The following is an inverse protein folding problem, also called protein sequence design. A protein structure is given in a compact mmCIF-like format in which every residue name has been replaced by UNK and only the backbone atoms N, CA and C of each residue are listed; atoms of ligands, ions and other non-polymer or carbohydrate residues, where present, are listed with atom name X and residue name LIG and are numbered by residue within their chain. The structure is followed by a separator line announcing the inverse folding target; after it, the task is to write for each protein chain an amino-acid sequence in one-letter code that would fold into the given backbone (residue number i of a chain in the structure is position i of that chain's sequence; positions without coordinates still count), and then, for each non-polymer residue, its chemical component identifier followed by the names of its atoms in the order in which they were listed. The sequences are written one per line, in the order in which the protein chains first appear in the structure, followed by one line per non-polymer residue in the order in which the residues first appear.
data_IF_870563174159
#
_entry.id   IF_870563174159
#
_cell.length_a   1.000
_cell.length_b   1.000
_cell.length_c   1.000
_cell.angle_alpha   90.00
_cell.angle_beta   90.00
_cell.angle_gamma   90.00
#
_symmetry.space_group_name_H-M   'P 1'
#
loop_
_entity.id
_entity.type
_entity.pdbx_description
1 polymer ?
#
# COMPACT_ATOMS: atom_id res chain seq x y z
N UNK A 1 14.77 7.04 1.73
CA UNK A 1 14.59 6.60 0.23
C UNK A 1 14.99 7.24 -1.30
N UNK A 2 13.34 8.42 -1.70
CA UNK A 2 13.56 9.43 -2.37
C UNK A 2 14.56 10.63 -2.17
N UNK A 3 14.81 10.89 -1.23
CA UNK A 3 15.50 11.55 -0.58
C UNK A 3 16.84 11.32 -0.91
N UNK A 4 17.21 10.46 -0.28
CA UNK A 4 18.35 10.21 -0.60
C UNK A 4 19.13 9.56 -1.87
N UNK A 5 18.26 9.15 -2.50
CA UNK A 5 18.33 8.97 -4.39
C UNK A 5 18.26 10.21 -5.26
N UNK A 6 17.72 11.37 -4.78
CA UNK A 6 17.36 12.31 -6.18
C UNK A 6 17.99 13.84 -4.70
N UNK A 7 18.09 14.00 -3.24
CA UNK A 7 18.16 15.17 -2.96
C UNK A 7 16.86 15.81 -2.21
N UNK A 8 16.54 16.38 -1.50
CA UNK A 8 15.23 17.29 -0.51
C UNK A 8 15.02 17.83 -1.59
N UNK A 9 15.85 18.88 -2.33
CA UNK A 9 15.17 19.82 -3.44
C UNK A 9 14.59 19.44 -4.56
N UNK A 10 14.82 18.15 -5.09
CA UNK A 10 13.89 17.37 -5.98
C UNK A 10 12.37 16.67 -5.29
N UNK A 11 12.20 16.21 -4.14
CA UNK A 11 11.20 15.56 -3.61
C UNK A 11 10.36 16.41 -3.13
N UNK A 12 9.34 16.40 -3.83
CA UNK A 12 7.68 16.49 -3.23
C UNK A 12 6.94 15.88 -2.78
N UNK A 13 6.53 16.26 -0.96
CA UNK A 13 5.22 15.48 -0.28
C UNK A 13 4.02 16.28 -0.60
N UNK A 14 3.19 15.38 -0.67
CA UNK A 14 1.98 15.90 -0.47
C UNK A 14 0.88 14.63 0.32
N UNK A 15 0.59 15.71 1.46
CA UNK A 15 -0.36 14.99 2.73
C UNK A 15 -2.00 15.04 2.56
N UNK A 16 -2.83 14.28 2.39
CA UNK A 16 -4.26 14.04 1.37
C UNK A 16 -4.80 13.64 2.23
N UNK A 17 -5.39 14.65 3.57
CA UNK A 17 -6.40 13.94 4.71
C UNK A 17 -7.71 13.56 4.30
N UNK A 18 -8.45 13.13 4.87
CA UNK A 18 -9.81 13.10 5.22
C UNK A 18 -10.75 13.22 6.14
N UNK A 19 -11.67 13.16 6.65
CA UNK A 19 -12.43 13.28 7.86
C UNK A 19 -12.46 12.28 8.96
N UNK A 20 -11.45 10.79 8.30
CA UNK A 20 -10.51 10.04 8.89
C UNK A 20 -9.76 9.87 9.38
N UNK A 21 -8.55 10.88 8.92
CA UNK A 21 -7.40 11.07 8.95
C UNK A 21 -6.93 11.35 10.52
N UNK A 22 -6.22 10.70 11.01
CA UNK A 22 -5.82 11.14 12.50
C UNK A 22 -4.79 12.18 12.49
N UNK A 23 -5.31 12.72 13.75
CA UNK A 23 -4.05 14.17 14.04
C UNK A 23 -2.79 13.56 13.71
N UNK A 24 -2.61 12.34 14.84
CA UNK A 24 -1.82 12.10 14.80
C UNK A 24 -0.64 11.90 13.66
N UNK A 25 -1.27 11.43 12.35
CA UNK A 25 -0.87 11.27 11.00
C UNK A 25 -0.50 12.25 10.33
N UNK A 26 -1.60 13.38 10.91
CA UNK A 26 -0.35 14.55 9.90
C UNK A 26 0.43 15.61 10.23
N UNK A 27 0.67 15.27 12.02
CA UNK A 27 1.70 15.80 13.01
C UNK A 27 2.66 14.96 12.62
N UNK A 28 2.83 13.64 12.30
CA UNK A 28 3.92 12.61 11.77
C UNK A 28 4.49 12.58 10.46
N UNK A 29 3.65 13.01 9.79
CA UNK A 29 4.04 13.56 8.37
C UNK A 29 4.30 15.02 8.60
N UNK A 30 3.93 15.86 9.02
CA UNK A 30 4.79 17.23 8.80
C UNK A 30 6.30 16.65 9.72
N UNK A 31 6.16 16.14 11.14
CA UNK A 31 7.49 16.12 11.58
C UNK A 31 9.23 15.35 10.60
N UNK A 32 8.19 13.88 9.63
CA UNK A 32 9.14 13.44 9.13
C UNK A 32 10.24 14.57 7.92
N UNK A 33 8.94 15.31 7.43
CA UNK A 33 9.08 16.33 6.37
C UNK A 33 9.40 17.30 6.95
N UNK A 34 9.76 17.66 8.10
CA UNK A 34 10.59 18.77 8.61
C UNK A 34 11.92 18.25 8.95
N UNK A 35 12.15 16.99 9.18
CA UNK A 35 13.51 16.38 9.26
C UNK A 35 14.26 16.03 8.10
N UNK A 36 13.26 15.53 7.09
CA UNK A 36 13.84 15.96 5.67
C UNK A 36 14.07 17.07 4.58
N UNK A 37 14.01 17.99 5.17
CA UNK A 37 13.40 19.45 4.71
C UNK A 37 13.14 19.00 2.90
N UNK A 38 12.29 18.72 2.53
CA UNK A 38 11.39 18.46 1.49
C UNK A 38 10.10 19.43 1.33
N UNK A 39 9.61 19.62 -0.07
CA UNK A 39 9.01 20.28 -0.11
C UNK A 39 7.41 19.83 0.39
N UNK A 40 6.45 20.47 0.66
CA UNK A 40 5.52 20.12 1.31
C UNK A 40 4.10 20.82 0.86
N UNK A 41 3.09 19.98 0.71
CA UNK A 41 1.75 20.81 0.30
C UNK A 41 0.94 19.81 0.93
N UNK A 42 -0.54 20.12 1.34
CA UNK A 42 -1.65 19.60 1.94
C UNK A 42 -2.80 19.61 0.95
N UNK A 43 -3.18 18.91 0.39
CA UNK A 43 -4.73 18.86 -0.27
C UNK A 43 -6.09 18.24 0.67
N UNK A 44 -6.68 18.64 1.00
CA UNK A 44 -8.15 17.93 1.81
C UNK A 44 -8.97 17.38 0.65
N UNK A 45 -9.17 15.92 1.11
CA UNK A 45 -9.86 15.28 -0.18
C UNK A 45 -11.61 15.04 -0.12
N UNK A 46 -12.11 15.65 1.12
CA UNK A 46 -13.59 15.15 1.51
C UNK A 46 -13.90 15.75 0.89
N UNK A 47 -14.24 17.32 0.51
CA UNK A 47 -15.40 17.82 -0.57
C UNK A 47 -15.11 17.42 -1.95
N UNK A 48 -13.76 17.20 -2.46
CA UNK A 48 -14.17 15.90 -3.67
C UNK A 48 -14.68 14.73 -3.64
N UNK A 49 -14.58 13.82 -2.16
CA UNK A 49 -14.98 12.32 -2.10
C UNK A 49 -16.87 12.93 -1.60
N UNK A 50 -17.91 14.14 -1.43
CA UNK A 50 -18.70 14.51 -0.93
C UNK A 50 -19.57 14.76 -2.15
N UNK A 51 -18.87 15.28 -3.35
CA UNK A 51 -19.04 15.36 -4.65
C UNK A 51 -19.44 14.30 -5.02
N UNK A 52 -18.43 13.61 -5.18
CA UNK A 52 -18.37 11.81 -5.65
C UNK A 52 -19.85 11.51 -5.59
N UNK A 53 -19.75 10.85 -3.85
CA UNK A 53 -20.64 10.10 -3.22
C UNK A 53 -21.94 10.94 -3.85
N UNK A 54 -22.29 12.34 -4.02
CA UNK A 54 -23.75 13.05 -4.09
C UNK A 54 -23.93 12.38 -6.10
N UNK A 55 -23.01 12.72 -6.38
CA UNK A 55 -23.21 12.09 -7.69
C UNK A 55 -23.82 10.84 -7.87
N UNK A 56 -23.13 9.62 -7.21
CA UNK A 56 -23.44 8.74 -7.14
C UNK A 56 -24.96 7.80 -6.53
N UNK A 57 -24.89 8.89 -5.16
CA UNK A 57 -26.10 8.80 -4.39
C UNK A 57 -27.47 7.73 -5.35
N UNK A 58 -28.54 8.24 -6.43
CA UNK A 58 -29.14 7.50 -6.93
C UNK A 58 -28.75 6.40 -7.75
N UNK A 59 -27.34 5.95 -7.91
CA UNK A 59 -27.25 4.58 -7.86
C UNK A 59 -26.81 3.51 -6.51
N UNK A 60 -26.90 4.25 -5.67
CA UNK A 60 -26.43 3.54 -4.61
C UNK A 60 -27.70 3.08 -3.55
N UNK A 61 -28.55 3.94 -4.24
CA UNK A 61 -29.95 3.93 -3.33
C UNK A 61 -30.47 2.57 -2.78
N UNK A 62 -30.38 2.11 -1.29
CA UNK A 62 -30.32 1.18 -0.89
C UNK A 62 -29.89 0.12 -0.79
N UNK A 63 -28.37 0.50 -1.21
CA UNK A 63 -26.86 -0.21 -1.09
C UNK A 63 -26.27 0.12 0.13
N UNK A 64 -25.72 -0.89 1.27
CA UNK A 64 -24.82 -0.49 2.05
C UNK A 64 -23.52 -0.70 1.71
N UNK A 65 -23.12 0.72 2.56
CA UNK A 65 -21.85 1.23 2.26
C UNK A 65 -20.52 0.26 2.68
N UNK A 66 -20.03 -0.30 1.43
CA UNK A 66 -18.50 -1.06 1.27
C UNK A 66 -17.51 -0.97 1.31
N UNK A 67 -16.09 -1.37 0.85
CA UNK A 67 -15.14 -1.09 0.29
C UNK A 67 -15.11 0.33 -0.69
N UNK A 68 -16.40 -0.02 -1.53
CA UNK A 68 -16.37 0.99 -2.50
C UNK A 68 -16.22 2.75 -1.85
N UNK A 69 -16.89 2.84 -0.99
CA UNK A 69 -16.65 4.42 -0.19
C UNK A 69 -14.95 4.90 -0.18
N UNK A 70 -14.61 3.63 0.93
CA UNK A 70 -13.06 3.31 0.51
C UNK A 70 -12.17 3.32 -0.04
N UNK A 71 -12.53 2.78 -1.11
CA UNK A 71 -11.63 2.93 -2.56
C UNK A 71 -12.03 4.24 -3.12
N UNK A 72 -12.82 4.97 -3.06
CA UNK A 72 -12.98 6.33 -4.04
C UNK A 72 -12.26 7.34 -3.15
N UNK A 73 -11.71 7.15 -1.92
CA UNK A 73 -10.99 8.38 -1.29
C UNK A 73 -9.45 7.92 -1.74
N UNK A 74 -9.12 6.45 -1.70
CA UNK A 74 -7.74 6.20 -2.37
C UNK A 74 -7.80 7.16 -3.98
N UNK A 75 -8.82 6.63 -4.85
CA UNK A 75 -8.94 6.91 -6.34
C UNK A 75 -8.82 8.58 -6.38
N UNK A 76 -9.14 9.46 -5.46
CA UNK A 76 -9.45 11.01 -5.13
C UNK A 76 -7.68 11.12 -5.02
N UNK A 77 -7.23 10.72 -4.61
CA UNK A 77 -5.55 11.25 -3.87
C UNK A 77 -4.62 10.40 -5.08
N UNK A 78 -5.30 9.10 -5.70
CA UNK A 78 -4.14 9.23 -6.80
C UNK A 78 -4.73 10.06 -8.19
N UNK A 79 -5.75 10.44 -8.31
CA UNK A 79 -5.94 11.33 -9.51
C UNK A 79 -5.28 12.96 -8.81
N UNK A 80 -5.31 13.39 -7.82
CA UNK A 80 -4.64 14.53 -7.86
C UNK A 80 -3.04 14.52 -7.82
N UNK A 81 -2.28 13.15 -7.13
CA UNK A 81 -1.01 13.26 -7.48
C UNK A 81 -0.49 13.14 -9.15
N UNK A 82 -1.07 12.44 -9.40
CA UNK A 82 -1.29 12.56 -11.23
C UNK A 82 -1.48 14.24 -12.04
N UNK A 83 -2.66 14.59 -11.54
CA UNK A 83 -2.91 15.98 -11.83
C UNK A 83 -1.51 17.00 -11.66
N UNK A 84 -1.01 16.82 -10.14
CA UNK A 84 0.51 17.52 -9.91
C UNK A 84 1.77 17.31 -10.73
N UNK A 85 1.52 15.81 -11.14
CA UNK A 85 2.41 15.02 -12.19
C UNK A 85 2.67 15.80 -13.17
N UNK A 86 1.38 15.51 -13.96
CA UNK A 86 1.02 16.41 -15.32
C UNK A 86 1.57 17.69 -15.71
N UNK A 87 1.16 18.54 -14.24
CA UNK A 87 1.56 19.57 -14.64
C UNK A 87 3.11 20.60 -14.19
N UNK A 88 3.84 19.22 -13.07
CA UNK A 88 5.22 19.33 -13.15
C UNK A 88 5.76 18.86 -13.71
N UNK A 89 5.86 17.86 -14.44
CA UNK A 89 6.86 16.57 -14.92
C UNK A 89 7.17 16.28 -13.57
N UNK A 90 6.80 15.68 -12.53
CA UNK A 90 7.48 14.89 -11.50
C UNK A 90 6.81 13.64 -11.53
N UNK A 91 7.69 12.54 -11.41
CA UNK A 91 7.22 11.55 -11.33
C UNK A 91 6.61 10.98 -9.87
N UNK A 92 5.59 10.40 -10.12
CA UNK A 92 4.42 9.89 -9.35
C UNK A 92 5.22 8.19 -8.38
N UNK A 93 5.90 8.29 -7.20
CA UNK A 93 6.36 6.92 -6.15
C UNK A 93 5.01 6.56 -5.65
N UNK A 94 4.89 5.30 -5.98
CA UNK A 94 4.10 4.72 -5.35
C UNK A 94 4.54 3.61 -3.79
N UNK A 95 3.72 3.70 -2.97
CA UNK A 95 4.20 3.27 -2.09
C UNK A 95 3.36 1.72 -1.64
N UNK A 96 3.07 0.95 -2.11
CA UNK A 96 2.54 -0.32 -1.88
C UNK A 96 3.59 -1.09 -2.11
N UNK A 97 3.65 -1.87 -0.91
CA UNK A 97 4.68 -3.30 -0.71
C UNK A 97 4.23 -4.35 -1.11
N UNK A 98 5.28 -5.39 -0.77
CA UNK A 98 5.02 -6.67 -1.80
C UNK A 98 3.63 -7.52 -1.30
N UNK A 99 3.63 -7.49 0.68
CA UNK A 99 2.82 -7.65 1.30
C UNK A 99 1.02 -7.45 0.98
N UNK A 100 1.57 -6.02 0.45
CA UNK A 100 -0.13 -5.46 0.05
C UNK A 100 -0.07 -6.26 -1.31
N UNK A 101 0.77 -6.12 -2.25
CA UNK A 101 0.20 -6.78 -3.15
C UNK A 101 0.35 -8.11 -3.30
N UNK A 102 0.95 -8.96 -2.37
CA UNK A 102 0.07 -10.67 -2.44
C UNK A 102 -1.34 -10.21 -1.85
N UNK A 103 -1.82 -9.51 -1.23
CA UNK A 103 -3.22 -9.98 -0.56
C UNK A 103 -3.86 -8.70 -1.58
N UNK A 104 -3.83 -8.04 -2.33
CA UNK A 104 -4.60 -7.00 -2.98
C UNK A 104 -5.23 -6.23 -1.97
N UNK A 105 -4.42 -5.99 -0.94
CA UNK A 105 -4.92 -4.70 0.13
C UNK A 105 -4.28 -3.51 -0.41
N UNK A 106 -4.76 -3.19 -1.70
CA UNK A 106 -4.91 -2.08 -3.14
C UNK A 106 -5.98 -1.38 -3.58
N UNK A 107 -5.91 -0.36 -3.72
CA UNK A 107 -7.17 0.17 -4.43
C UNK A 107 -5.91 0.73 -6.31
N UNK A 108 -7.23 -0.33 -7.31
CA UNK A 108 -6.91 0.38 -8.42
C UNK A 108 -6.69 1.68 -8.68
N UNK A 109 -6.25 2.45 -9.55
CA UNK A 109 -5.94 3.84 -9.69
C UNK A 109 -6.01 4.54 -8.61
N UNK A 110 -6.43 4.28 -7.39
CA UNK A 110 -5.72 4.93 -6.00
C UNK A 110 -4.22 4.97 -5.56
N UNK A 111 -3.85 3.97 -4.32
CA UNK A 111 -2.58 4.15 -4.51
C UNK A 111 -1.90 3.55 -4.78
N UNK A 112 -2.15 2.39 -5.53
CA UNK A 112 -1.48 2.18 -7.11
C UNK A 112 -0.96 3.45 -8.23
N UNK A 113 -1.94 4.25 -8.52
CA UNK A 113 -1.39 5.08 -9.26
C UNK A 113 -0.28 5.92 -9.51
N UNK A 114 1.07 5.22 -9.91
CA UNK A 114 2.21 6.18 -10.17
C UNK A 114 3.17 5.74 -11.20
N UNK A 115 4.06 6.14 -11.70
CA UNK A 115 5.36 5.56 -12.56
C UNK A 115 6.14 4.59 -12.08
N UNK A 116 6.14 4.77 -10.58
CA UNK A 116 7.20 4.04 -9.87
C UNK A 116 7.26 3.16 -8.35
N UNK A 117 6.34 2.12 -8.91
CA UNK A 117 6.45 1.26 -7.21
C UNK A 117 7.46 1.16 -6.49
N UNK A 118 8.58 2.26 -5.67
CA UNK A 118 9.71 2.19 -4.94
C UNK A 118 9.67 0.62 -4.28
N UNK A 119 8.48 0.23 -3.18
CA UNK A 119 8.37 -0.99 -2.18
C UNK A 119 7.70 -2.38 -2.70
N UNK A 120 7.77 -2.31 -4.29
CA UNK A 120 6.68 -3.60 -4.46
C UNK A 120 7.40 -5.00 -4.17
N UNK A 121 8.63 -4.58 -3.51
CA UNK A 121 9.28 -6.07 -3.37
C UNK A 121 10.02 -6.50 -2.37
N UNK A 122 9.46 -5.34 -1.43
CA UNK A 122 9.91 -5.29 -0.01
C UNK A 122 8.56 -5.40 0.90
N UNK A 123 8.83 -6.71 1.85
CA UNK A 123 7.61 -7.40 2.75
C UNK A 123 7.58 -5.89 3.84
N UNK A 124 6.60 -6.30 4.30
CA UNK A 124 6.27 -5.28 5.08
C UNK A 124 6.74 -5.42 6.44
N UNK A 125 6.72 -6.72 7.04
CA UNK A 125 8.35 -6.97 7.91
C UNK A 125 9.66 -6.33 7.73
N UNK A 126 10.33 -6.06 6.44
CA UNK A 126 11.17 -5.32 6.17
C UNK A 126 11.31 -4.26 5.91
N UNK A 127 9.97 -3.87 5.64
CA UNK A 127 9.84 -2.00 6.17
C UNK A 127 9.96 -1.50 6.95
N UNK A 128 9.56 -2.30 7.85
CA UNK A 128 9.94 -1.96 9.39
C UNK A 128 11.30 -1.80 9.85
N UNK A 129 12.09 -2.77 9.58
CA UNK A 129 13.14 -3.25 9.54
C UNK A 129 14.20 -2.42 8.81
N UNK A 130 14.08 -1.76 7.66
CA UNK A 130 14.65 -0.86 6.87
C UNK A 130 14.13 0.58 7.43
N UNK A 131 13.16 0.86 8.30
CA UNK A 131 12.57 2.44 8.98
C UNK A 131 13.70 2.18 9.97
N UNK A 132 13.93 1.02 10.77
CA UNK A 132 15.03 0.96 12.38
C UNK A 132 16.17 1.38 11.67
N UNK A 133 16.52 0.71 10.48
CA UNK A 133 18.45 0.66 10.05
C UNK A 133 18.48 2.25 9.40
N UNK A 134 16.91 2.85 9.05
CA UNK A 134 17.52 3.82 8.11
C UNK A 134 17.78 5.21 9.41
N UNK A 135 17.19 4.84 10.42
CA UNK A 135 17.28 5.53 11.47
C UNK A 135 18.52 5.72 12.53
N UNK A 136 19.22 4.37 12.12
CA UNK A 136 20.49 4.06 12.60
C UNK A 136 21.66 5.19 12.08
N UNK A 137 21.23 5.08 11.06
CA UNK A 137 22.03 6.49 9.60
C UNK A 137 21.72 7.80 10.29
N UNK A 138 20.92 8.37 10.52
CA UNK A 138 19.83 9.34 10.32
C UNK A 138 18.67 9.49 11.05
N UNK A 139 17.93 10.14 12.07
CA UNK A 139 16.65 10.00 12.99
C UNK A 139 16.21 10.52 12.13
N UNK A 140 15.53 9.92 11.10
CA UNK A 140 14.32 11.03 10.29
C UNK A 140 12.97 10.87 10.11
N UNK A 141 12.81 9.49 10.31
CA UNK A 141 11.94 8.17 10.76
C UNK A 141 10.95 8.90 11.97
N UNK A 142 10.00 9.42 12.62
CA UNK A 142 9.47 9.75 13.91
C UNK A 142 8.87 8.10 14.13
N UNK A 143 9.59 7.60 15.72
CA UNK A 143 9.21 6.45 16.41
C UNK A 143 7.70 6.16 16.13
N UNK A 144 6.59 6.63 16.50
CA UNK A 144 5.96 6.22 16.22
C UNK A 144 4.94 6.02 14.85
N UNK A 145 5.57 6.75 13.99
CA UNK A 145 5.55 5.91 12.22
C UNK A 145 5.66 4.44 12.34
N UNK A 146 6.61 4.03 12.91
CA UNK A 146 7.39 2.89 12.77
C UNK A 146 6.49 2.05 13.89
N UNK A 147 6.22 2.40 15.34
CA UNK A 147 5.60 1.45 16.53
C UNK A 147 3.75 1.69 16.74
N UNK A 148 3.05 2.20 15.83
CA UNK A 148 2.17 2.40 15.67
C UNK A 148 1.13 1.29 14.51
N UNK A 149 0.25 0.33 14.66
CA UNK A 149 -0.43 -0.63 13.78
C UNK A 149 -0.63 0.20 12.52
N UNK A 150 -0.29 -0.19 11.48
CA UNK A 150 -0.81 0.12 10.01
C UNK A 150 -2.21 0.38 9.79
N UNK A 151 -2.42 1.25 9.22
CA UNK A 151 -4.24 1.59 8.61
C UNK A 151 -4.19 2.43 7.34
N UNK A 152 -5.23 2.18 6.52
CA UNK A 152 -5.22 3.17 5.34
C UNK A 152 -6.16 4.21 5.96
N UNK A 153 -6.59 4.01 6.78
CA UNK A 153 -7.50 5.75 7.57
C UNK A 153 -8.24 6.01 6.98
N UNK A 154 -9.06 4.97 5.90
CA UNK A 154 -10.34 5.31 5.26
C UNK A 154 -11.87 4.98 5.85
N UNK A 155 -11.79 4.97 7.17
CA UNK A 155 -13.08 4.56 7.87
C UNK A 155 -12.59 4.67 9.16
N UNK A 156 -13.36 5.31 10.03
CA UNK A 156 -13.15 5.11 11.43
C UNK A 156 -12.43 3.75 12.23
N UNK A 157 -11.63 3.90 13.02
CA UNK A 157 -10.95 2.56 13.99
C UNK A 157 -10.18 1.50 12.76
N UNK A 158 -9.90 2.16 11.42
CA UNK A 158 -9.80 0.90 10.45
C UNK A 158 -8.00 0.48 11.02
N UNK A 159 -7.92 -1.29 10.66
CA UNK A 159 -6.93 -1.77 11.26
C UNK A 159 -6.70 -2.64 9.63
N UNK A 160 -5.21 -2.27 9.10
CA UNK A 160 -4.84 -3.59 8.14
C UNK A 160 -5.40 -5.06 8.46
N UNK A 161 -5.43 -5.37 9.80
CA UNK A 161 -5.45 -6.61 10.60
C UNK A 161 -6.90 -6.90 11.09
N UNK A 162 -7.98 -5.96 10.54
CA UNK A 162 -9.26 -6.10 10.50
C UNK A 162 -9.38 -7.41 9.41
N UNK A 163 -8.84 -7.06 8.05
CA UNK A 163 -8.70 -7.91 6.82
C UNK A 163 -7.80 -8.94 6.55
N UNK A 164 -6.66 -8.71 7.56
CA UNK A 164 -5.25 -10.04 6.89
C UNK A 164 -4.88 -10.37 8.12
N UNK A 165 -4.47 -11.37 8.03
CA UNK A 165 -3.47 -11.97 8.93
C UNK A 165 -2.16 -10.86 9.46
N UNK A 166 -1.93 -11.12 10.76
CA UNK A 166 -0.80 -10.44 11.60
C UNK A 166 0.40 -10.35 10.28
N UNK A 167 1.30 -9.02 9.92
CA UNK A 167 2.51 -9.36 9.02
C UNK A 167 3.27 -10.28 8.83
N UNK A 168 4.04 -10.48 10.23
CA UNK A 168 4.29 -11.51 10.24
C UNK A 168 4.40 -13.15 9.99
N UNK A 169 3.08 -13.21 10.10
CA UNK A 169 2.51 -14.50 9.54
C UNK A 169 2.37 -14.69 7.85
N UNK A 170 1.57 -13.57 7.34
CA UNK A 170 1.10 -13.28 6.15
C UNK A 170 2.81 -13.59 5.41
N UNK A 171 3.74 -12.58 6.02
CA UNK A 171 4.91 -12.38 5.08
C UNK A 171 5.38 -13.72 5.08
N UNK A 172 5.64 -14.90 6.13
CA UNK A 172 6.01 -15.89 6.15
C UNK A 172 5.24 -16.62 5.52
N UNK A 173 4.16 -16.88 5.45
CA UNK A 173 3.79 -17.57 4.01
C UNK A 173 3.96 -16.89 2.87
N UNK A 174 3.74 -16.04 2.71
CA UNK A 174 4.40 -15.14 1.21
C UNK A 174 5.43 -15.67 0.86
N UNK A 175 6.54 -15.44 1.80
CA UNK A 175 7.88 -16.05 1.25
C UNK A 175 7.85 -17.61 1.09
N UNK A 176 7.46 -18.61 1.68
CA UNK A 176 7.44 -19.89 1.28
C UNK A 176 6.66 -20.14 0.21
N UNK A 177 5.67 -19.65 0.07
CA UNK A 177 4.43 -19.67 -1.16
C UNK A 177 5.03 -19.19 -2.76
N UNK A 178 5.85 -17.39 -2.35
CA UNK A 178 5.74 -17.18 -3.29
C UNK A 178 7.36 -17.05 -3.97
N UNK A 179 8.38 -17.35 -2.59
CA UNK A 179 9.83 -17.25 -3.40
C UNK A 179 10.30 -18.69 -3.34
N UNK A 180 9.73 -19.29 -2.47
CA UNK A 180 10.35 -21.14 -1.94
C UNK A 180 9.96 -21.54 -3.30
N UNK A 181 8.56 -21.42 -3.70
CA UNK A 181 7.77 -22.06 -4.50
C UNK A 181 7.11 -23.63 -3.52
N UNK A 182 6.91 -23.43 -2.81
CA UNK A 182 6.21 -24.65 -1.56
C UNK A 182 4.48 -24.65 -1.59
N UNK A 183 4.48 -25.75 -2.12
CA UNK A 183 2.69 -25.68 -2.15
C UNK A 183 2.16 -25.71 -0.27
N UNK A 184 0.88 -25.36 -0.71
CA UNK A 184 0.11 -25.06 1.03
C UNK A 184 0.29 -26.26 1.50
N UNK A 185 -0.30 -27.75 1.43
CA UNK A 185 0.80 -28.32 2.00
C UNK A 185 1.47 -28.42 3.15
N UNK A 186 3.06 -27.97 2.02
CA UNK A 186 4.06 -27.98 2.61
C UNK A 186 4.25 -26.77 3.51
N UNK A 187 3.56 -25.97 3.69
CA UNK A 187 3.54 -24.61 4.89
C UNK A 187 2.50 -25.24 5.59
N UNK A 188 1.63 -25.85 5.69
CA UNK A 188 0.63 -25.91 6.66
C UNK A 188 1.58 -27.14 7.26
N UNK A 189 1.99 -28.02 6.68
CA UNK A 189 2.78 -29.30 7.78
C UNK A 189 3.87 -28.34 8.07
N UNK A 190 4.51 -27.19 7.77
CA UNK A 190 5.86 -26.27 8.92
C UNK A 190 5.34 -25.63 10.03
N UNK A 191 3.51 -25.86 9.76
CA UNK A 191 3.42 -25.44 11.31
C UNK A 191 2.54 -24.04 11.58
N UNK A 192 2.08 -23.56 9.99
CA UNK A 192 1.27 -22.54 9.88
C UNK A 192 -0.31 -23.67 10.02
N UNK A 193 -0.96 -21.95 10.21
CA UNK A 193 -2.65 -22.02 10.40
C UNK A 193 -2.96 -22.53 9.26
N UNK A 194 -3.89 -23.59 9.03
CA UNK A 194 -4.38 -24.13 7.93
C UNK A 194 -5.77 -23.20 7.26
N UNK A 195 -6.23 -22.00 7.99
CA UNK A 195 -6.91 -20.97 7.77
C UNK A 195 -6.08 -19.68 7.16
N UNK A 196 -4.99 -19.69 7.88
CA UNK A 196 -4.14 -18.49 7.40
C UNK A 196 -3.41 -18.42 5.90
N UNK A 197 -2.93 -19.88 5.59
CA UNK A 197 -2.29 -20.18 4.59
C UNK A 197 -3.48 -20.45 3.10
N UNK A 198 -4.80 -20.81 3.78
CA UNK A 198 -5.54 -21.07 2.32
C UNK A 198 -5.90 -19.52 2.18
N UNK A 199 -5.97 -18.46 3.47
CA UNK A 199 -6.43 -17.25 3.00
C UNK A 199 -5.88 -16.62 2.52
N UNK A 200 -4.15 -16.41 2.36
CA UNK A 200 -3.19 -16.54 1.85
C UNK A 200 -2.80 -16.27 0.32
N UNK A 201 -3.26 -17.50 0.24
CA UNK A 201 -3.08 -18.30 -1.51
C UNK A 201 -4.40 -18.01 -2.02
N UNK A 202 -5.56 -17.96 -1.30
CA UNK A 202 -6.41 -17.51 -2.07
C UNK A 202 -6.58 -15.85 -2.43
N UNK A 203 -6.31 -14.76 -1.71
CA UNK A 203 -6.05 -13.44 -1.78
C UNK A 203 -4.92 -13.31 -3.09
N UNK A 204 -4.07 -13.89 -2.94
CA UNK A 204 -2.45 -13.57 -3.85
C UNK A 204 -3.14 -14.30 -5.10
N UNK A 205 -4.25 -15.30 -5.19
CA UNK A 205 -5.00 -15.86 -6.69
C UNK A 205 -5.84 -14.67 -7.64
N UNK A 206 -6.25 -14.54 -6.02
CA UNK A 206 -7.65 -13.25 -6.90
C UNK A 206 -7.79 -11.97 -7.08
N UNK A 207 -6.28 -12.17 -6.50
CA UNK A 207 -5.04 -10.36 -6.74
C UNK A 207 -4.93 -10.22 -8.00
N UNK A 208 -4.36 -11.15 -8.90
CA UNK A 208 -3.51 -11.06 -9.95
C UNK A 208 -3.52 -10.05 -11.27
N UNK A 209 -5.20 -9.77 -11.48
CA UNK A 209 -5.51 -8.65 -12.27
C UNK A 209 -5.15 -7.32 -11.65
N UNK A 210 -4.81 -7.32 -10.02
CA UNK A 210 -4.26 -5.75 -9.74
C UNK A 210 -2.97 -5.81 -10.00
N UNK A 211 -1.95 -6.91 -9.46
CA UNK A 211 -0.40 -6.66 -9.82
C UNK A 211 0.01 -6.45 -11.25
N UNK A 212 -0.64 -6.72 -12.06
CA UNK A 212 -0.74 -7.40 -13.75
C UNK A 212 -0.57 -5.71 -14.24
N UNK A 213 -1.16 -4.68 -12.99
CA UNK A 213 -1.32 -3.12 -13.38
C UNK A 213 -0.26 -2.33 -12.65
N UNK A 214 -0.02 -2.88 -11.74
CA UNK A 214 0.98 -2.43 -10.39
C UNK A 214 2.30 -1.67 -11.35
N UNK A 215 2.42 -0.23 -11.33
CA UNK A 215 3.91 -0.16 -11.85
C UNK A 215 4.91 -0.31 -11.58
N UNK A 216 6.19 -0.28 -12.34
CA UNK A 216 7.13 -1.08 -12.18
C UNK A 216 7.95 -0.86 -11.00
N UNK A 217 8.92 -1.97 -10.73
CA UNK A 217 9.70 -1.46 -9.15
C UNK A 217 10.72 -1.88 -9.14
N UNK A 218 11.67 -2.03 -8.33
CA UNK A 218 13.09 -2.89 -8.21
C UNK A 218 12.68 -4.13 -7.23
N UNK A 219 13.18 -5.49 -8.03
CA UNK A 219 13.44 -6.48 -7.19
C UNK A 219 14.23 -6.90 -6.66
N UNK A 220 14.10 -7.19 -5.26
CA UNK A 220 15.12 -7.09 -4.33
C UNK A 220 15.09 -8.78 -3.37
N UNK A 221 13.98 -9.66 -3.82
CA UNK A 221 13.62 -10.93 -3.24
C UNK A 221 14.64 -12.15 -4.35
N UNK A 222 14.09 -13.18 -4.16
CA UNK A 222 14.39 -14.44 -5.12
C UNK A 222 13.12 -14.29 -6.46
N UNK A 223 12.19 -14.04 -5.88
CA UNK A 223 11.22 -14.35 -6.79
C UNK A 223 10.08 -12.89 -6.45
N UNK A 224 9.94 -12.55 -7.28
CA UNK A 224 9.02 -10.76 -7.14
C UNK A 224 8.15 -11.15 -8.09
N UNK A 225 6.67 -10.05 -7.85
CA UNK A 225 5.37 -9.66 -8.70
C UNK A 225 5.92 -9.06 -10.12
N UNK A 226 6.91 -9.11 -10.67
CA UNK A 226 7.15 -8.79 -11.95
C UNK A 226 7.53 -9.91 -13.32
N UNK A 227 8.75 -10.05 -13.72
CA UNK A 227 9.38 -11.16 -15.24
C UNK A 227 9.01 -12.55 -14.18
N UNK A 228 9.06 -12.88 -13.01
CA UNK A 228 9.18 -14.06 -12.32
C UNK A 228 8.04 -15.18 -11.99
N UNK A 229 6.36 -13.69 -11.82
CA UNK A 229 5.70 -14.34 -11.42
C UNK A 229 4.93 -14.29 -12.43
N UNK A 230 4.38 -15.37 -13.05
CA UNK A 230 3.33 -15.18 -14.18
C UNK A 230 2.56 -16.21 -14.10
N UNK A 231 1.26 -15.71 -13.59
CA UNK A 231 -0.13 -16.75 -13.60
C UNK A 231 -1.17 -16.14 -14.06
N UNK A 232 -2.24 -16.63 -14.63
CA UNK A 232 -2.78 -16.17 -15.61
C UNK A 232 -3.83 -15.51 -14.90
N UNK A 233 -4.86 -14.45 -15.04
CA UNK A 233 -5.86 -13.77 -14.42
C UNK A 233 -7.02 -14.69 -14.04
N UNK A 234 -7.44 -15.37 -15.44
CA UNK A 234 -8.94 -16.51 -15.32
C UNK A 234 -7.81 -17.55 -15.19
N UNK A 235 -8.23 -17.53 -13.64
CA UNK A 235 -7.76 -19.07 -13.17
C UNK A 235 -8.62 -19.63 -12.13
N UNK A 236 -9.09 -20.94 -12.39
CA UNK A 236 -9.98 -21.90 -11.99
C UNK A 236 -9.48 -23.08 -11.39
N UNK A 237 -7.93 -23.14 -11.08
CA UNK A 237 -6.96 -24.13 -10.62
C UNK A 237 -7.22 -24.08 -8.66
N UNK A 238 -7.88 -25.65 -8.65
CA UNK A 238 -7.91 -25.51 -7.20
C UNK A 238 -6.41 -26.28 -6.55
#
# INVERSE_FOLDING_TARGET
MAVDALGADKVHAVMMPSRYTADISVTDSRDMIGRLGVKYDEIEIWTMYESFMAALAPSFAGLEMDTTEENLQARIRGTLLMALSNKSGKLVLTTGNKSEMTTGYCTLYGDMAGGFAVLKDVAKTLVFELCRWRNTVSDIIPERIITRPPSAELRPDQKDQDSLPPYEVLDAIMARYVEDNQSAADIIAAGFAEADVNRVVRLLKINEYKRRQTPVGPRVTQRGFGKDWRYPITNKFS
#
